data_IF_536075823670
#
_entry.id   IF_536075823670
#
_cell.length_a   1.000
_cell.length_b   1.000
_cell.length_c   1.000
_cell.angle_alpha   90.00
_cell.angle_beta   90.00
_cell.angle_gamma   90.00
#
_symmetry.space_group_name_H-M   'P 1'
#
loop_
_entity.id
_entity.type
_entity.pdbx_description
1 polymer ?
#
# COMPACT_ATOMS: atom_id res chain seq x y z
N UNK A 1 33.93 26.71 -26.64
CA UNK A 1 33.05 27.39 -25.96
C UNK A 1 32.06 26.55 -24.69
N UNK A 2 32.38 27.38 -23.69
CA UNK A 2 32.28 27.38 -22.27
C UNK A 2 31.29 27.85 -21.73
N UNK A 3 30.82 27.00 -20.62
CA UNK A 3 30.15 27.10 -19.51
C UNK A 3 29.60 26.08 -18.91
N UNK A 4 30.07 25.95 -17.46
CA UNK A 4 30.10 26.25 -16.11
C UNK A 4 28.81 26.27 -15.86
N UNK A 5 28.08 25.61 -15.04
CA UNK A 5 27.00 25.10 -13.91
C UNK A 5 27.47 25.14 -12.45
N UNK A 6 27.69 25.90 -11.88
CA UNK A 6 28.10 25.45 -10.52
C UNK A 6 27.23 26.13 -10.04
N UNK A 7 26.96 25.43 -8.53
CA UNK A 7 25.94 26.31 -6.86
C UNK A 7 24.95 25.58 -7.26
N UNK A 8 24.22 25.22 -6.41
CA UNK A 8 24.50 25.25 -4.89
C UNK A 8 23.75 24.53 -3.78
N UNK A 9 24.29 24.11 -2.69
CA UNK A 9 23.38 23.25 -1.45
C UNK A 9 24.17 23.15 -0.33
N UNK A 10 24.93 23.85 0.03
CA UNK A 10 25.59 23.33 1.75
C UNK A 10 24.98 24.28 2.86
N UNK A 11 24.51 22.89 4.04
CA UNK A 11 24.40 23.00 5.02
C UNK A 11 24.57 21.61 5.62
N UNK A 12 25.23 21.40 7.04
CA UNK A 12 25.44 21.96 7.73
C UNK A 12 26.40 20.97 8.89
N UNK A 13 27.83 21.72 9.59
CA UNK A 13 28.11 20.72 10.23
C UNK A 13 28.39 20.98 11.49
N UNK A 14 28.04 19.79 12.70
CA UNK A 14 28.28 20.13 13.84
C UNK A 14 29.32 19.21 14.17
N UNK A 15 30.30 19.44 14.73
CA UNK A 15 31.53 19.12 15.18
C UNK A 15 31.60 18.72 16.78
N UNK A 16 31.64 17.31 16.94
CA UNK A 16 32.41 17.01 18.20
C UNK A 16 33.32 16.10 18.14
N UNK A 17 34.42 16.60 19.44
CA UNK A 17 35.95 16.21 19.31
C UNK A 17 35.79 15.05 20.17
N UNK A 18 36.92 14.09 20.61
CA UNK A 18 37.18 13.12 21.29
C UNK A 18 37.53 11.79 20.57
N UNK A 19 38.15 10.87 20.37
CA UNK A 19 39.29 10.05 21.16
C UNK A 19 40.04 9.47 19.67
N UNK A 20 41.33 9.69 20.12
CA UNK A 20 42.61 9.26 18.80
C UNK A 20 42.27 7.85 18.55
N UNK A 21 42.49 7.14 17.66
CA UNK A 21 42.66 6.18 17.00
C UNK A 21 42.95 6.07 15.71
N UNK A 22 44.55 5.04 15.48
CA UNK A 22 45.04 4.78 14.37
C UNK A 22 43.86 3.91 13.26
N UNK A 23 43.56 4.72 12.42
CA UNK A 23 42.73 4.26 11.41
C UNK A 23 42.47 4.71 10.03
N UNK A 24 43.89 4.85 8.99
CA UNK A 24 43.70 5.25 7.92
C UNK A 24 42.58 5.08 7.04
N UNK A 25 41.87 6.30 6.45
CA UNK A 25 41.58 6.39 5.22
C UNK A 25 40.87 4.64 4.79
N UNK A 26 39.54 4.60 4.52
CA UNK A 26 38.37 3.65 4.12
C UNK A 26 37.20 4.18 3.99
N UNK A 27 36.87 5.10 4.03
CA UNK A 27 35.66 5.94 3.43
C UNK A 27 35.28 6.11 1.71
N UNK A 28 36.18 6.61 0.94
CA UNK A 28 36.37 6.84 -0.37
C UNK A 28 36.28 5.84 -1.38
N UNK A 29 36.59 4.56 -0.93
CA UNK A 29 36.69 3.40 -2.16
C UNK A 29 35.04 2.75 -1.89
N UNK A 30 34.13 3.00 -1.38
CA UNK A 30 33.08 1.85 -1.00
C UNK A 30 32.54 2.36 -2.06
N UNK A 31 32.47 3.37 -3.13
CA UNK A 31 31.25 3.57 -3.98
C UNK A 31 32.12 3.46 -5.62
N UNK A 32 33.30 2.89 -5.49
CA UNK A 32 34.20 2.47 -6.55
C UNK A 32 34.22 0.76 -6.74
N UNK A 33 33.75 0.17 -5.68
CA UNK A 33 34.26 -1.23 -6.20
C UNK A 33 33.00 -2.45 -5.72
N UNK A 34 31.84 -2.00 -5.55
CA UNK A 34 30.58 -2.80 -5.63
C UNK A 34 29.50 -2.05 -6.82
N UNK A 35 29.98 -1.90 -8.09
CA UNK A 35 29.18 -2.01 -9.08
C UNK A 35 27.64 -2.64 -8.72
N UNK A 36 27.58 -3.77 -8.48
CA UNK A 36 26.84 -4.45 -7.60
C UNK A 36 25.76 -4.03 -6.52
N UNK A 37 25.96 -3.33 -5.75
CA UNK A 37 25.37 -2.86 -4.89
C UNK A 37 24.49 -1.55 -5.30
N UNK A 38 24.98 -0.66 -6.19
CA UNK A 38 24.24 0.61 -6.69
C UNK A 38 23.22 -0.39 -7.45
N UNK A 39 23.27 -1.25 -7.87
CA UNK A 39 22.43 -1.86 -9.27
C UNK A 39 21.60 -2.76 -8.22
N UNK A 40 22.08 -3.25 -7.26
CA UNK A 40 20.98 -3.98 -6.67
C UNK A 40 20.11 -3.48 -5.55
N UNK A 41 20.41 -2.08 -5.18
CA UNK A 41 19.73 -0.99 -4.43
C UNK A 41 18.48 -0.72 -5.82
N UNK A 42 18.66 0.14 -6.47
CA UNK A 42 17.86 0.29 -7.55
C UNK A 42 17.23 -0.93 -7.83
N UNK A 43 17.53 -1.73 -8.24
CA UNK A 43 16.14 -3.19 -8.58
C UNK A 43 15.89 -3.03 -7.31
N UNK A 44 15.96 -3.08 -5.93
CA UNK A 44 14.93 -2.99 -5.27
C UNK A 44 13.95 -2.25 -5.17
N UNK A 45 14.65 -0.92 -4.94
CA UNK A 45 13.46 0.43 -4.89
C UNK A 45 12.56 0.36 -5.90
N UNK A 46 13.17 0.18 -7.34
CA UNK A 46 12.12 0.09 -8.10
C UNK A 46 10.79 -1.24 -8.16
N UNK A 47 11.29 -2.18 -7.39
CA UNK A 47 10.60 -3.38 -6.72
C UNK A 47 9.80 -2.80 -6.20
N UNK A 48 9.68 -1.76 -4.82
CA UNK A 48 9.13 -1.51 -4.04
C UNK A 48 8.03 -0.47 -4.78
N UNK A 49 8.56 0.44 -5.38
CA UNK A 49 7.35 1.31 -6.10
C UNK A 49 6.53 0.96 -6.64
N UNK A 50 6.68 -0.09 -7.79
CA UNK A 50 5.78 -1.01 -8.95
C UNK A 50 4.80 -1.99 -7.80
N UNK A 51 5.38 -2.27 -6.43
CA UNK A 51 4.80 -3.06 -5.56
C UNK A 51 3.74 -2.22 -4.77
N UNK A 52 4.03 -0.61 -4.54
CA UNK A 52 3.43 0.41 -4.08
C UNK A 52 2.48 0.65 -5.08
N UNK A 53 2.66 1.17 -6.31
CA UNK A 53 1.71 1.17 -7.07
C UNK A 53 0.30 0.39 -7.47
N UNK A 54 0.89 -1.21 -7.77
CA UNK A 54 -0.29 -2.34 -7.56
C UNK A 54 -1.14 -2.18 -6.29
N UNK A 55 -0.58 -2.04 -5.64
CA UNK A 55 -1.38 -2.00 -4.16
C UNK A 55 -2.18 -0.46 -4.25
N UNK A 56 -1.46 0.33 -4.90
CA UNK A 56 -2.68 1.91 -4.55
C UNK A 56 -3.93 1.59 -5.81
N UNK A 57 -3.50 0.65 -7.22
CA UNK A 57 -4.32 0.42 -7.56
C UNK A 57 -5.85 -0.60 -7.02
N UNK A 58 -5.06 -1.62 -6.55
CA UNK A 58 -5.79 -2.57 -5.93
C UNK A 58 -6.65 -1.67 -5.04
N UNK A 59 -6.24 -0.88 -4.20
CA UNK A 59 -7.33 -0.58 -3.37
C UNK A 59 -8.67 0.97 -4.15
N UNK A 60 -7.94 1.46 -5.13
CA UNK A 60 -8.30 2.30 -6.06
C UNK A 60 -10.06 1.04 -6.92
N UNK A 61 -9.78 0.19 -7.54
CA UNK A 61 -10.49 -0.74 -7.69
C UNK A 61 -11.66 -0.85 -6.82
N UNK A 62 -10.99 -1.21 -5.33
CA UNK A 62 -12.07 -1.98 -4.54
C UNK A 62 -12.92 -1.11 -4.61
N UNK A 63 -12.74 0.08 -3.85
CA UNK A 63 -13.14 1.42 -3.40
C UNK A 63 -14.54 1.64 -4.29
N UNK A 64 -13.97 2.20 -6.14
CA UNK A 64 -14.70 1.96 -6.74
C UNK A 64 -16.13 0.87 -7.05
N UNK A 65 -15.31 -0.27 -7.12
CA UNK A 65 -16.39 -1.34 -7.45
C UNK A 65 -17.55 -1.08 -5.82
N UNK A 66 -17.06 -1.10 -5.08
CA UNK A 66 -17.78 -0.66 -3.96
C UNK A 66 -18.59 -0.03 -3.57
N UNK A 67 -18.35 0.94 -4.59
CA UNK A 67 -19.25 2.24 -4.58
C UNK A 67 -20.54 1.98 -5.27
N UNK A 68 -20.03 1.49 -6.84
CA UNK A 68 -20.74 1.09 -7.97
C UNK A 68 -21.86 -0.21 -7.21
N UNK A 69 -21.45 -1.28 -6.59
CA UNK A 69 -22.03 -2.09 -6.20
C UNK A 69 -23.02 -1.70 -4.96
N UNK A 70 -22.85 -0.30 -3.89
CA UNK A 70 -23.71 0.36 -3.68
C UNK A 70 -25.07 1.17 -3.85
N UNK A 71 -24.15 1.70 -4.82
CA UNK A 71 -25.09 2.11 -5.71
C UNK A 71 -26.19 1.63 -6.44
N UNK A 72 -25.80 0.51 -6.96
CA UNK A 72 -27.02 -1.08 -8.10
C UNK A 72 -27.53 -1.63 -6.81
N UNK A 73 -27.24 -1.91 -5.11
CA UNK A 73 -28.28 -2.31 -4.62
C UNK A 73 -29.35 -1.12 -3.95
N UNK A 74 -29.07 0.13 -3.73
CA UNK A 74 -29.88 1.27 -3.74
C UNK A 74 -30.58 1.51 -4.77
N UNK A 75 -30.08 1.37 -6.10
CA UNK A 75 -31.00 1.25 -7.31
C UNK A 75 -32.20 0.31 -7.02
N UNK A 76 -31.84 -1.00 -7.11
CA UNK A 76 -32.85 -2.04 -7.11
C UNK A 76 -33.78 -1.78 -5.61
N UNK A 77 -33.00 -1.64 -4.66
CA UNK A 77 -34.19 -1.56 -3.06
C UNK A 77 -35.06 -0.50 -3.29
N UNK A 78 -34.57 0.86 -4.06
CA UNK A 78 -36.01 1.45 -4.70
C UNK A 78 -36.48 1.65 -5.56
N UNK A 79 -35.94 0.20 -6.89
CA UNK A 79 -36.91 -0.06 -7.27
C UNK A 79 -38.05 -0.78 -7.49
N UNK A 80 -38.76 -1.52 -8.60
CA UNK A 80 -39.53 -3.08 -8.50
C UNK A 80 -38.62 -4.31 -8.56
N UNK A 81 -38.91 -4.84 -7.27
CA UNK A 81 -37.68 -6.19 -6.60
C UNK A 81 -38.47 -7.38 -7.22
N UNK A 82 -39.01 -7.58 -8.71
CA UNK A 82 -38.88 -8.14 -9.47
C UNK A 82 -37.70 -9.23 -9.76
N UNK A 83 -36.73 -8.24 -9.65
CA UNK A 83 -35.66 -9.06 -10.23
C UNK A 83 -34.49 -9.65 -8.98
N UNK A 84 -33.87 -10.31 -8.95
CA UNK A 84 -33.04 -10.55 -7.41
C UNK A 84 -31.88 -9.42 -7.34
N UNK A 85 -32.04 -9.07 -5.95
CA UNK A 85 -30.81 -8.25 -5.05
C UNK A 85 -29.48 -8.85 -6.55
N UNK A 86 -28.95 -7.55 -5.97
CA UNK A 86 -27.30 -7.12 -7.28
C UNK A 86 -26.58 -8.12 -5.91
N UNK A 87 -25.76 -9.32 -6.13
CA UNK A 87 -24.79 -10.17 -5.63
C UNK A 87 -23.02 -9.73 -5.88
N UNK A 88 -22.44 -9.30 -5.62
CA UNK A 88 -21.19 -9.26 -5.55
C UNK A 88 -19.68 -10.36 -5.54
N UNK A 89 -20.11 -11.70 -5.02
CA UNK A 89 -19.58 -12.55 -5.61
C UNK A 89 -19.23 -12.78 -7.01
N UNK A 90 -18.32 -13.23 -7.45
CA UNK A 90 -17.67 -13.26 -8.40
C UNK A 90 -17.24 -12.05 -9.64
N UNK A 91 -17.53 -10.56 -8.80
CA UNK A 91 -16.89 -9.66 -9.31
C UNK A 91 -15.37 -9.17 -9.41
N UNK A 92 -14.69 -8.85 -9.76
CA UNK A 92 -13.44 -9.29 -10.29
C UNK A 92 -12.53 -8.16 -8.61
N UNK A 93 -13.46 -6.78 -8.55
CA UNK A 93 -12.83 -6.25 -7.60
C UNK A 93 -13.51 -6.59 -6.10
N UNK A 94 -14.19 -8.30 -6.57
CA UNK A 94 -14.61 -8.23 -4.68
C UNK A 94 -13.47 -9.42 -4.80
N UNK A 95 -13.68 -10.78 -5.25
CA UNK A 95 -12.30 -11.58 -6.12
C UNK A 95 -11.26 -10.82 -5.42
N UNK A 96 -10.82 -9.98 -6.15
CA UNK A 96 -10.10 -9.67 -5.62
C UNK A 96 -9.19 -9.10 -4.17
N UNK A 97 -10.45 -8.45 -3.59
CA UNK A 97 -10.28 -8.02 -2.00
C UNK A 97 -10.20 -9.69 -1.00
N UNK A 98 -11.24 -10.52 -1.29
CA UNK A 98 -10.96 -11.34 -0.58
C UNK A 98 -10.15 -11.90 0.40
N UNK A 99 -8.99 -12.77 0.01
CA UNK A 99 -7.55 -13.09 0.11
C UNK A 99 -7.15 -11.76 1.26
N UNK A 100 -7.14 -10.83 1.60
CA UNK A 100 -6.67 -10.00 2.23
C UNK A 100 -8.01 -9.20 3.36
N UNK A 101 -9.09 -10.22 3.07
CA UNK A 101 -10.35 -9.75 4.28
C UNK A 101 -9.62 -10.83 5.76
N UNK A 102 -9.97 -10.39 7.30
CA UNK A 102 -9.76 -11.13 8.23
C UNK A 102 -10.22 -12.27 7.95
N UNK A 103 -9.71 -13.48 8.71
CA UNK A 103 -10.16 -14.73 9.14
C UNK A 103 -10.90 -14.86 10.38
N UNK A 104 -11.13 -13.57 11.44
CA UNK A 104 -11.91 -13.65 12.30
C UNK A 104 -12.97 -12.48 12.07
N UNK A 105 -13.93 -11.93 13.39
CA UNK A 105 -14.49 -11.00 12.93
C UNK A 105 -15.34 -10.96 12.13
N UNK A 106 -16.30 -9.60 12.58
CA UNK A 106 -17.82 -9.55 11.37
C UNK A 106 -17.16 -10.02 9.85
N UNK A 107 -15.75 -9.38 9.06
CA UNK A 107 -15.76 -9.11 8.18
C UNK A 107 -15.59 -10.67 7.46
N UNK A 108 -15.32 -11.48 8.13
CA UNK A 108 -14.75 -13.43 8.01
C UNK A 108 -15.62 -13.70 7.14
N UNK A 109 -16.96 -13.47 7.33
CA UNK A 109 -18.33 -13.92 6.86
C UNK A 109 -18.10 -14.34 5.24
N UNK A 110 -17.18 -12.74 4.79
CA UNK A 110 -17.16 -12.29 3.27
C UNK A 110 -15.93 -13.38 2.70
N UNK A 111 -15.45 -13.71 3.16
CA UNK A 111 -14.19 -14.45 2.86
C UNK A 111 -15.07 -15.79 2.50
N UNK A 112 -15.81 -16.53 2.50
CA UNK A 112 -16.35 -17.76 2.05
C UNK A 112 -17.96 -17.49 1.50
N UNK A 113 -18.57 -16.04 1.92
CA UNK A 113 -20.32 -16.08 0.98
C UNK A 113 -20.14 -16.51 -0.13
N UNK A 114 -21.15 -17.11 -0.46
CA UNK A 114 -21.69 -17.19 -1.73
C UNK A 114 -22.48 -15.80 -2.21
N UNK A 115 -23.01 -15.59 -1.23
CA UNK A 115 -23.85 -14.15 -1.54
C UNK A 115 -23.43 -13.06 -0.91
N UNK A 116 -22.96 -11.78 -1.59
CA UNK A 116 -22.44 -10.52 -0.93
C UNK A 116 -23.85 -9.60 -1.62
N UNK A 117 -24.49 -9.02 -0.55
CA UNK A 117 -25.27 -7.57 -1.22
C UNK A 117 -24.47 -6.10 -0.42
N UNK A 118 -24.41 -5.68 -1.54
CA UNK A 118 -23.95 -3.89 -0.69
C UNK A 118 -24.69 -2.91 -0.13
N UNK A 119 -25.56 -3.79 1.03
CA UNK A 119 -26.57 -3.23 1.93
C UNK A 119 -25.56 -2.52 2.44
N UNK A 120 -26.27 -1.38 3.18
CA UNK A 120 -25.48 -0.02 4.34
C UNK A 120 -24.83 -0.96 5.46
N UNK A 121 -25.14 -1.90 6.16
CA UNK A 121 -24.09 -3.08 6.60
C UNK A 121 -22.77 -3.13 6.11
N UNK A 122 -23.04 -3.92 5.11
CA UNK A 122 -22.19 -4.40 4.31
C UNK A 122 -21.14 -3.76 3.85
N UNK A 123 -21.39 -2.54 2.97
CA UNK A 123 -20.50 -1.30 2.71
C UNK A 123 -19.69 -1.02 3.69
N UNK A 124 -20.17 -0.57 5.12
CA UNK A 124 -19.67 0.09 6.08
C UNK A 124 -18.40 -0.99 6.35
N UNK A 125 -18.44 -1.93 6.63
CA UNK A 125 -17.60 -3.12 6.54
C UNK A 125 -16.78 -3.53 6.16
N UNK A 126 -16.70 -3.23 4.54
CA UNK A 126 -15.70 -3.57 3.88
C UNK A 126 -15.42 -1.90 3.22
N UNK A 127 -15.95 -1.30 3.61
CA UNK A 127 -15.02 0.03 3.64
C UNK A 127 -14.05 0.28 4.86
N UNK A 128 -14.50 -0.12 6.02
CA UNK A 128 -13.42 -0.20 6.98
C UNK A 128 -11.86 -1.15 7.01
N UNK A 129 -12.62 -2.30 6.20
CA UNK A 129 -11.20 -3.51 5.86
C UNK A 129 -10.79 -2.74 4.92
N UNK A 130 -11.27 -2.23 3.81
CA UNK A 130 -10.30 -1.42 2.83
C UNK A 130 -9.63 -0.41 3.51
N UNK A 131 -10.20 0.15 4.42
CA UNK A 131 -9.26 1.05 4.89
C UNK A 131 -7.88 0.71 5.70
N UNK A 132 -8.47 -0.66 6.14
CA UNK A 132 -7.12 -1.17 7.46
C UNK A 132 -6.63 -1.40 6.69
N UNK A 133 -6.69 -2.58 5.47
CA UNK A 133 -5.52 -3.08 4.58
C UNK A 133 -4.74 -2.03 3.61
N UNK A 134 -5.09 -0.71 3.34
CA UNK A 134 -4.37 0.67 2.79
C UNK A 134 -3.57 1.00 3.92
N UNK A 135 -4.16 1.23 5.26
CA UNK A 135 -3.01 1.48 6.08
C UNK A 135 -1.92 0.51 6.39
N UNK A 136 -2.56 -0.59 6.43
CA UNK A 136 -1.18 -1.82 6.74
C UNK A 136 -0.39 -1.59 5.56
N UNK A 137 -0.78 -1.07 4.22
CA UNK A 137 0.42 -1.54 3.28
C UNK A 137 1.12 0.00 3.03
N UNK A 138 0.42 1.09 3.93
CA UNK A 138 1.05 2.40 4.23
C UNK A 138 2.69 2.07 5.00
N UNK A 139 1.56 1.56 6.01
CA UNK A 139 2.66 1.12 6.89
C UNK A 139 3.85 0.17 6.67
N UNK A 140 3.79 -0.67 6.24
CA UNK A 140 4.45 -1.36 5.43
C UNK A 140 5.87 -1.25 3.93
N UNK A 141 5.18 -0.32 3.63
CA UNK A 141 6.02 0.82 2.83
C UNK A 141 6.72 2.33 3.70
N UNK A 142 6.47 2.15 4.34
CA UNK A 142 7.25 3.24 5.19
C UNK A 142 8.40 2.59 5.83
N UNK A 143 8.60 1.42 6.00
CA UNK A 143 9.41 0.20 6.96
C UNK A 143 9.55 0.59 8.21
N UNK A 144 8.10 1.63 8.54
CA UNK A 144 8.16 1.60 10.62
C UNK A 144 7.57 -0.08 10.54
N UNK A 145 8.28 -0.36 11.28
CA UNK A 145 7.96 -1.90 11.86
C UNK A 145 6.71 -1.27 13.15
N UNK A 146 5.72 -1.39 13.39
CA UNK A 146 5.15 -0.89 14.24
C UNK A 146 5.48 -1.67 15.42
N UNK A 147 5.96 -0.08 16.50
CA UNK A 147 6.09 -0.15 18.09
C UNK A 147 5.00 -1.37 18.60
N UNK A 148 5.40 -2.27 18.95
CA UNK A 148 4.72 -3.08 19.87
C UNK A 148 4.63 -2.87 21.00
N UNK A 149 4.03 -1.68 21.39
CA UNK A 149 3.63 -1.54 22.96
C UNK A 149 3.17 -2.42 23.49
N UNK A 150 3.34 -3.87 24.36
CA UNK A 150 2.44 -4.46 24.80
C UNK A 150 2.11 -3.71 25.89
#
# INVERSE_FOLDING_TARGET
MAMEMAMMGLLGTVVGASAMGIGGIAKSIAEAYVPGVAAAKDRRQQMNVDLQARRYEAVRVWRSGLCSASNAYRQWEAGSRDTHAPNVVGDEWFEGLRPHLPTTGEAAKFRTAYEVRCDNPTLMVLSLEIGRIEKEWMVEASGRTPKHRG
#
